data_IF_392336747590
#
_entry.id   IF_392336747590
#
_cell.length_a   1.000
_cell.length_b   1.000
_cell.length_c   1.000
_cell.angle_alpha   90.00
_cell.angle_beta   90.00
_cell.angle_gamma   90.00
#
_symmetry.space_group_name_H-M   'P 1'
#
loop_
_entity.id
_entity.type
_entity.pdbx_description
1 polymer ?
#
# COMPACT_ATOMS: atom_id res chain seq x y z
N UNK A 1 0.19 0.44 -8.80
CA UNK A 1 0.56 1.24 -6.98
C UNK A 1 -0.21 0.64 -6.09
N UNK A 2 0.15 0.31 -4.93
CA UNK A 2 -0.50 0.18 -3.70
C UNK A 2 -1.89 0.18 -3.73
N UNK A 3 -2.31 1.96 -3.82
CA UNK A 3 -3.32 2.62 -3.89
C UNK A 3 -3.76 2.53 -5.48
N UNK A 4 -3.46 1.93 -6.39
CA UNK A 4 -4.25 2.20 -7.76
C UNK A 4 -5.67 2.16 -7.77
N UNK A 5 -6.37 0.91 -6.92
CA UNK A 5 -7.70 0.56 -6.99
C UNK A 5 -8.00 0.90 -6.22
N UNK A 6 -7.77 1.59 -5.17
CA UNK A 6 -8.89 1.99 -3.91
C UNK A 6 -10.17 2.94 -4.21
N UNK A 7 -10.58 2.83 -5.08
CA UNK A 7 -11.94 2.88 -5.59
C UNK A 7 -13.11 2.02 -5.16
N UNK A 8 -12.40 0.70 -4.73
CA UNK A 8 -12.88 -0.82 -4.18
C UNK A 8 -13.41 0.00 -2.61
N UNK A 9 -12.35 1.04 -2.00
CA UNK A 9 -12.52 0.96 -0.79
C UNK A 9 -13.61 1.89 0.02
N UNK A 10 -13.58 2.51 -1.63
CA UNK A 10 -14.86 3.84 -1.13
C UNK A 10 -16.38 2.76 -1.75
N UNK A 11 -16.05 1.81 -2.92
CA UNK A 11 -17.43 1.30 -2.89
C UNK A 11 -17.86 0.13 -1.56
N UNK A 12 -16.89 -0.27 -0.73
CA UNK A 12 -17.16 -0.73 0.65
C UNK A 12 -17.87 0.01 1.25
N UNK A 13 -17.71 0.77 1.46
CA UNK A 13 -18.01 1.99 2.65
C UNK A 13 -19.91 2.35 2.17
N UNK A 14 -19.87 2.30 0.81
CA UNK A 14 -21.11 2.36 0.19
C UNK A 14 -22.19 1.26 0.53
N UNK A 15 -21.71 0.55 0.38
CA UNK A 15 -22.50 -0.80 0.28
C UNK A 15 -23.32 -1.51 1.47
N UNK A 16 -24.74 -1.48 1.34
CA UNK A 16 -25.38 -1.63 2.21
C UNK A 16 -25.72 -3.30 2.76
N UNK A 17 -24.77 -3.87 1.93
CA UNK A 17 -24.72 -5.19 2.20
C UNK A 17 -23.56 -5.60 2.90
N UNK A 18 -23.38 -7.01 3.94
CA UNK A 18 -22.10 -6.66 4.37
C UNK A 18 -21.05 -7.75 3.31
N UNK A 19 -22.07 -8.54 2.66
CA UNK A 19 -21.00 -9.48 1.61
C UNK A 19 -20.44 -9.10 0.72
N UNK A 20 -21.24 -8.10 0.32
CA UNK A 20 -20.51 -7.53 -1.12
C UNK A 20 -19.72 -6.62 -0.67
N UNK A 21 -19.71 -5.67 0.66
CA UNK A 21 -18.78 -5.06 1.17
C UNK A 21 -17.36 -5.41 1.61
N UNK A 22 -17.33 -6.75 1.85
CA UNK A 22 -16.21 -8.04 2.18
C UNK A 22 -15.92 -8.26 0.52
N UNK A 23 -16.39 -8.10 -1.02
CA UNK A 23 -16.30 -8.83 -1.96
C UNK A 23 -15.03 -7.62 -1.87
N UNK A 24 -15.58 -6.43 -2.00
CA UNK A 24 -14.98 -5.00 -2.98
C UNK A 24 -13.55 -4.80 -2.05
N UNK A 25 -13.81 -5.03 -0.16
CA UNK A 25 -12.44 -4.86 0.18
C UNK A 25 -11.29 -6.42 0.26
N UNK A 26 -11.83 -7.34 0.00
CA UNK A 26 -11.01 -8.63 -0.70
C UNK A 26 -9.89 -8.63 -2.13
N UNK A 27 -11.28 -7.23 -2.99
CA UNK A 27 -10.71 -7.60 -4.65
C UNK A 27 -9.48 -6.54 -4.35
N UNK A 28 -9.94 -5.63 -3.55
CA UNK A 28 -8.62 -4.40 -3.21
C UNK A 28 -7.47 -5.13 -2.37
N UNK A 29 -7.20 -5.74 -1.40
CA UNK A 29 -6.89 -6.50 -1.24
C UNK A 29 -5.39 -7.30 -2.04
N UNK A 30 -6.64 -7.74 -2.95
CA UNK A 30 -6.03 -9.06 -3.98
C UNK A 30 -4.94 -8.14 -5.08
N UNK A 31 -5.50 -6.92 -5.33
CA UNK A 31 -5.23 -6.07 -6.17
C UNK A 31 -3.59 -5.52 -6.13
N UNK A 32 -3.47 -5.41 -4.73
CA UNK A 32 -2.18 -5.10 -4.65
C UNK A 32 -0.68 -6.24 -4.99
N UNK A 33 -1.13 -7.62 -5.20
CA UNK A 33 0.06 -8.43 -5.85
C UNK A 33 0.00 -8.21 -7.31
N UNK A 34 -0.62 -7.17 -8.23
CA UNK A 34 -0.50 -6.53 -9.66
C UNK A 34 0.65 -6.30 -9.23
N UNK A 35 0.93 -4.79 -8.43
CA UNK A 35 2.21 -4.23 -8.22
C UNK A 35 3.27 -4.51 -8.07
N UNK A 36 2.90 -5.91 -7.25
CA UNK A 36 4.02 -6.62 -6.93
C UNK A 36 5.35 -7.34 -8.23
N UNK A 37 4.44 -7.43 -9.15
CA UNK A 37 4.96 -8.40 -10.31
C UNK A 37 6.34 -7.44 -11.07
N UNK A 38 6.60 -6.59 -10.34
CA UNK A 38 7.97 -5.97 -10.94
C UNK A 38 9.18 -6.65 -10.57
N UNK A 39 10.15 -7.20 -11.37
CA UNK A 39 10.86 -7.73 -11.34
C UNK A 39 12.36 -6.82 -11.05
N UNK A 40 12.31 -5.74 -11.12
CA UNK A 40 13.75 -4.92 -10.73
C UNK A 40 13.44 -4.21 -8.90
N UNK A 41 14.61 -4.69 -8.64
CA UNK A 41 14.51 -4.43 -6.74
C UNK A 41 13.83 -2.96 -6.81
N UNK A 42 13.47 -1.61 -6.11
CA UNK A 42 13.41 -0.78 -5.97
C UNK A 42 14.09 -0.04 -5.08
N UNK A 43 14.74 1.44 -5.31
CA UNK A 43 15.44 1.76 -4.37
C UNK A 43 15.28 1.90 -3.32
N UNK A 44 16.36 1.54 -2.22
CA UNK A 44 16.50 1.36 -0.38
C UNK A 44 16.29 2.69 0.18
N UNK A 45 15.25 3.15 0.48
CA UNK A 45 14.72 4.76 1.21
C UNK A 45 15.96 4.61 1.98
N UNK A 46 16.66 5.89 2.07
CA UNK A 46 17.32 6.61 3.04
C UNK A 46 16.60 7.19 4.51
N UNK A 47 17.03 6.75 5.58
CA UNK A 47 16.46 7.13 6.99
C UNK A 47 15.91 8.60 7.48
N UNK A 48 14.30 8.10 7.46
CA UNK A 48 13.69 9.86 7.19
C UNK A 48 13.07 10.29 5.47
N UNK A 49 13.65 9.78 4.65
CA UNK A 49 13.15 9.87 3.74
C UNK A 49 11.37 9.72 3.39
N UNK A 50 10.77 10.98 2.41
CA UNK A 50 9.16 10.75 2.70
C UNK A 50 8.90 10.54 1.58
N UNK A 51 7.67 10.45 1.26
CA UNK A 51 7.06 10.48 -0.31
C UNK A 51 4.97 10.62 -0.24
N UNK A 52 5.39 11.67 -0.77
CA UNK A 52 3.85 12.12 -0.44
C UNK A 52 3.21 11.90 -1.98
N UNK A 53 2.00 11.96 -1.86
CA UNK A 53 0.84 11.75 -2.93
C UNK A 53 -0.75 12.56 -2.37
N UNK A 54 -0.94 13.62 -3.13
CA UNK A 54 -2.38 14.30 -2.82
C UNK A 54 -3.16 14.43 -3.91
N UNK A 55 -4.55 14.35 -3.38
CA UNK A 55 -5.46 13.99 -4.60
C UNK A 55 -5.82 13.35 -5.37
N UNK A 56 -4.72 11.83 -5.26
CA UNK A 56 -4.66 11.39 -6.29
C UNK A 56 -5.83 10.19 -6.69
N UNK A 57 -7.00 10.29 -7.13
CA UNK A 57 -8.46 9.55 -7.35
C UNK A 57 -8.94 9.83 -5.59
N UNK A 58 -9.10 11.21 -5.32
CA UNK A 58 -9.47 11.36 -4.01
C UNK A 58 -8.82 11.11 -2.46
N UNK A 59 -7.85 10.12 -2.78
CA UNK A 59 -6.96 9.90 -1.66
C UNK A 59 -5.86 10.89 -1.31
N UNK A 60 -5.28 10.84 -0.14
CA UNK A 60 -4.09 11.47 0.17
C UNK A 60 -3.23 10.52 1.19
N UNK A 61 -1.72 10.26 0.34
CA UNK A 61 -0.52 8.96 0.47
C UNK A 61 0.41 9.99 1.18
N UNK A 62 0.69 9.51 2.41
CA UNK A 62 2.11 9.85 3.14
C UNK A 62 2.95 8.38 3.07
N UNK A 63 4.18 8.47 3.09
CA UNK A 63 4.86 7.36 3.55
C UNK A 63 6.16 8.23 4.10
N UNK A 64 7.06 7.26 5.31
CA UNK A 64 7.92 7.65 5.48
C UNK A 64 9.20 6.07 5.93
N UNK A 65 10.04 6.30 5.26
CA UNK A 65 11.37 5.49 5.98
C UNK A 65 11.64 5.77 7.33
N UNK A 66 11.20 4.81 8.25
CA UNK A 66 11.22 5.09 9.54
C UNK A 66 12.31 4.00 10.42
N UNK A 67 12.66 3.27 10.08
CA UNK A 67 13.89 2.22 10.14
C UNK A 67 14.59 2.17 9.17
N UNK A 68 16.26 2.17 9.42
CA UNK A 68 17.34 1.56 8.00
C UNK A 68 17.32 0.07 8.89
N UNK A 69 17.97 -0.07 10.09
CA UNK A 69 18.37 -1.70 10.40
C UNK A 69 17.67 -2.05 11.36
N UNK A 70 16.43 -2.59 10.98
CA UNK A 70 16.37 -3.43 9.52
C UNK A 70 15.36 -2.26 9.17
N UNK A 71 15.31 -1.84 8.25
CA UNK A 71 14.73 -1.38 7.02
C UNK A 71 12.79 -1.33 7.10
N UNK A 72 12.83 -0.64 7.73
CA UNK A 72 10.92 -0.44 7.39
C UNK A 72 10.71 1.04 6.96
N UNK A 73 9.21 0.78 6.08
CA UNK A 73 8.58 2.21 5.98
C UNK A 73 7.19 1.86 6.57
N UNK A 74 6.93 3.54 6.94
CA UNK A 74 5.63 3.52 7.29
C UNK A 74 4.78 4.31 6.16
N UNK A 75 3.39 3.78 6.01
CA UNK A 75 2.55 5.21 5.59
C UNK A 75 1.18 4.86 5.87
N UNK A 76 0.41 6.21 5.45
CA UNK A 76 -1.07 6.46 6.16
C UNK A 76 -1.61 6.73 4.58
N UNK A 77 -2.92 6.51 4.51
CA UNK A 77 -3.46 7.22 3.27
C UNK A 77 -4.65 7.43 4.18
N UNK A 78 -5.47 8.12 3.85
CA UNK A 78 -6.74 8.90 3.84
C UNK A 78 -7.44 9.27 2.68
N UNK A 79 -8.91 9.43 2.66
CA UNK A 79 -9.92 10.08 2.52
C UNK A 79 -11.21 10.10 3.05
N UNK A 80 -12.32 10.78 2.34
CA UNK A 80 -13.56 10.44 3.04
C UNK A 80 -14.14 9.81 3.73
N UNK A 81 -13.83 8.47 2.90
CA UNK A 81 -14.58 7.15 3.24
C UNK A 81 -14.08 5.94 4.30
N UNK A 82 -12.29 6.05 4.18
CA UNK A 82 -11.20 5.03 4.89
C UNK A 82 -9.82 5.74 4.80
N UNK A 83 -9.55 4.83 6.37
CA UNK A 83 -8.05 4.98 6.65
C UNK A 83 -7.34 3.92 6.59
N UNK A 84 -6.27 3.63 5.83
CA UNK A 84 -5.38 2.93 5.61
C UNK A 84 -3.83 3.60 6.39
N UNK A 85 -3.38 2.15 7.19
CA UNK A 85 -1.96 2.75 7.49
C UNK A 85 -1.61 1.23 7.58
N UNK A 86 -0.21 1.52 7.13
CA UNK A 86 0.70 0.15 6.58
C UNK A 86 2.01 0.29 7.55
N UNK A 87 2.78 -0.83 8.62
CA UNK A 87 3.93 -0.69 8.79
C UNK A 87 4.38 -2.04 7.79
N UNK A 88 5.63 -1.84 6.97
CA UNK A 88 6.17 -2.58 6.14
C UNK A 88 7.41 -2.85 6.10
N UNK A 89 8.21 -4.21 6.24
CA UNK A 89 9.11 -4.10 6.36
C UNK A 89 9.95 -4.61 4.97
N UNK A 90 10.76 -3.56 4.82
CA UNK A 90 11.22 -3.49 3.25
C UNK A 90 11.95 -5.08 3.16
N UNK A 91 11.22 -6.38 3.25
CA UNK A 91 12.25 -6.99 2.01
C UNK A 91 13.51 -6.79 1.35
N UNK A 92 14.69 -5.81 1.24
CA UNK A 92 15.48 -6.01 0.60
C UNK A 92 16.49 -7.13 0.65
N UNK A 93 15.92 -8.11 0.81
CA UNK A 93 16.46 -9.51 0.63
C UNK A 93 16.38 -9.82 -1.11
N UNK A 94 16.78 -9.94 -2.73
CA UNK A 94 16.58 -10.43 -3.27
C UNK A 94 17.02 -12.15 -2.94
N UNK A 95 16.03 -12.96 -3.51
CA UNK A 95 16.29 -14.59 -3.65
C UNK A 95 17.82 -14.98 -3.72
N UNK A 96 18.31 -15.36 -3.03
CA UNK A 96 19.24 -16.11 -3.21
C UNK A 96 19.08 -17.64 -2.99
N UNK A 97 18.11 -18.07 -3.59
CA UNK A 97 18.09 -19.61 -4.09
C UNK A 97 20.02 -19.84 -4.50
N UNK A 98 20.10 -20.18 -3.91
CA UNK A 98 21.54 -21.18 -4.14
C UNK A 98 21.34 -22.48 -3.82
N UNK A 99 21.35 -23.34 -5.38
CA UNK A 99 21.30 -24.62 -5.48
C UNK A 99 21.94 -25.43 -4.60
#
# INVERSE_FOLDING_TARGET
MLMEYCEHLDKADECEDPYMCMVYASTWAVSVYFAYQRTWKPFNPILGETYEMVNHQGITFIAEQVSHHPPMGAAHCENAHFTYIVLQISFITQSTISI
#
